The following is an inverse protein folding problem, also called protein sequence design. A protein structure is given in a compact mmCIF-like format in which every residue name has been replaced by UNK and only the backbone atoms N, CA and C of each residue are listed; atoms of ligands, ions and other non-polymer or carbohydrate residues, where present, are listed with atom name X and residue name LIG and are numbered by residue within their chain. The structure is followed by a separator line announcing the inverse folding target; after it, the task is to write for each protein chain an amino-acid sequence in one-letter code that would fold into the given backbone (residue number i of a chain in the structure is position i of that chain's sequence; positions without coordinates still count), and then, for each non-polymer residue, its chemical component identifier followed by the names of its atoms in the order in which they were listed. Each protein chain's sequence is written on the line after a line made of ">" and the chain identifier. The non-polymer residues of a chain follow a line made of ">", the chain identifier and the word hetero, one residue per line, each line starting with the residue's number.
data_IF_434041137697
#
_entry.id   IF_434041137697
#
_cell.length_a   1.000
_cell.length_b   1.000
_cell.length_c   1.000
_cell.angle_alpha   90.00
_cell.angle_beta   90.00
_cell.angle_gamma   90.00
#
_symmetry.space_group_name_H-M   'P 1'
#
loop_
_entity.id
_entity.type
_entity.pdbx_description
1 polymer ?
#
# COMPACT_ATOMS: atom_id res chain seq x y z
N UNK A 1 -118.92 -5.17 33.07
CA UNK A 1 -118.89 -6.18 31.29
C UNK A 1 -117.73 -6.55 30.95
N UNK A 2 -117.83 -7.57 30.94
CA UNK A 2 -116.51 -8.63 30.04
C UNK A 2 -114.74 -8.91 30.03
N UNK A 3 -114.66 -8.90 31.34
CA UNK A 3 -112.90 -9.27 30.84
C UNK A 3 -112.70 -10.67 30.41
N UNK A 4 -113.13 -11.10 29.08
CA UNK A 4 -112.59 -12.08 28.36
C UNK A 4 -111.94 -12.02 26.86
N UNK A 5 -110.88 -11.63 27.19
CA UNK A 5 -109.82 -11.14 25.77
C UNK A 5 -109.99 -13.08 25.43
N UNK A 6 -109.92 -13.04 24.17
CA UNK A 6 -109.82 -14.41 23.41
C UNK A 6 -108.68 -15.56 23.53
N UNK A 7 -108.89 -15.86 24.50
CA UNK A 7 -107.50 -16.94 25.20
C UNK A 7 -107.30 -17.48 23.62
N UNK A 8 -106.13 -17.33 23.38
CA UNK A 8 -105.77 -18.95 22.57
C UNK A 8 -105.97 -19.97 23.11
N UNK A 9 -106.42 -21.28 21.81
CA UNK A 9 -106.32 -22.41 22.32
C UNK A 9 -105.28 -22.91 22.67
N UNK A 10 -105.75 -24.32 23.47
CA UNK A 10 -104.47 -24.85 23.88
C UNK A 10 -103.64 -25.50 22.58
N UNK A 11 -104.39 -25.93 21.55
CA UNK A 11 -103.61 -26.74 21.05
C UNK A 11 -102.76 -25.38 19.54
N UNK A 12 -102.57 -24.21 19.58
CA UNK A 12 -102.00 -23.25 19.28
C UNK A 12 -100.80 -22.86 20.13
N UNK A 13 -101.02 -22.52 21.67
CA UNK A 13 -100.05 -22.93 22.69
C UNK A 13 -98.92 -23.59 22.50
N UNK A 14 -99.25 -24.76 22.63
CA UNK A 14 -98.88 -26.28 22.61
C UNK A 14 -97.62 -25.87 20.95
N UNK A 15 -98.18 -25.46 20.16
CA UNK A 15 -97.63 -25.35 18.49
C UNK A 15 -96.32 -24.20 18.45
N UNK A 16 -97.21 -23.01 19.19
CA UNK A 16 -95.77 -21.95 19.64
C UNK A 16 -94.91 -21.94 20.63
N UNK A 17 -95.22 -22.84 21.69
CA UNK A 17 -94.15 -23.39 22.52
C UNK A 17 -93.32 -24.54 22.07
N UNK A 18 -93.57 -24.99 20.86
CA UNK A 18 -92.61 -26.63 20.41
C UNK A 18 -91.99 -25.41 19.00
N UNK A 19 -92.69 -24.58 18.59
CA UNK A 19 -91.67 -23.62 17.19
C UNK A 19 -90.54 -22.67 18.56
N UNK A 20 -90.79 -21.98 19.83
CA UNK A 20 -89.99 -21.75 19.94
C UNK A 20 -88.74 -22.29 20.41
N UNK A 21 -89.49 -23.63 20.97
CA UNK A 21 -88.25 -24.34 21.51
C UNK A 21 -87.24 -25.11 20.45
N UNK A 22 -87.98 -25.06 19.20
CA UNK A 22 -87.13 -25.80 18.07
C UNK A 22 -86.36 -24.56 17.33
N UNK A 23 -86.73 -23.28 17.86
CA UNK A 23 -85.66 -22.03 17.01
C UNK A 23 -84.83 -22.11 18.12
N UNK A 24 -84.73 -22.10 19.61
CA UNK A 24 -83.86 -22.17 20.75
C UNK A 24 -82.75 -23.28 19.96
N UNK A 25 -83.38 -24.68 20.11
CA UNK A 25 -82.49 -26.17 19.75
C UNK A 25 -81.51 -25.20 18.38
N UNK A 26 -82.24 -24.29 17.55
CA UNK A 26 -81.44 -24.22 16.20
C UNK A 26 -80.88 -23.31 16.60
N UNK A 27 -80.73 -22.23 17.01
CA UNK A 27 -79.99 -21.25 17.75
C UNK A 27 -78.89 -21.43 18.51
N UNK A 28 -78.86 -22.57 19.54
CA UNK A 28 -78.08 -22.76 20.10
C UNK A 28 -77.21 -24.07 19.63
N UNK A 29 -77.82 -24.69 18.78
CA UNK A 29 -76.71 -25.84 17.41
C UNK A 29 -75.75 -24.61 16.38
N UNK A 30 -76.53 -23.24 16.20
CA UNK A 30 -75.97 -22.21 15.10
C UNK A 30 -74.63 -21.61 16.08
N UNK A 31 -74.82 -21.11 17.12
CA UNK A 31 -74.04 -20.80 17.45
C UNK A 31 -73.01 -21.66 18.54
N UNK A 32 -73.47 -22.86 18.87
CA UNK A 32 -72.14 -23.67 19.26
C UNK A 32 -71.39 -23.55 17.83
N UNK A 33 -71.93 -24.53 16.54
CA UNK A 33 -70.96 -24.30 15.24
C UNK A 33 -70.53 -23.20 14.96
N UNK A 34 -70.74 -21.76 15.18
CA UNK A 34 -69.78 -20.43 15.31
C UNK A 34 -68.93 -20.38 15.90
N UNK A 35 -69.24 -20.78 17.45
CA UNK A 35 -68.03 -20.64 18.47
C UNK A 35 -67.39 -21.72 18.03
N UNK A 36 -67.16 -23.24 18.28
CA UNK A 36 -66.38 -23.98 17.31
C UNK A 36 -65.82 -23.34 16.02
N UNK A 37 -65.79 -22.77 15.23
CA UNK A 37 -65.49 -22.59 13.81
C UNK A 37 -64.48 -20.94 14.37
N UNK A 38 -65.22 -20.02 15.64
CA UNK A 38 -64.05 -18.97 15.89
C UNK A 38 -62.97 -19.43 16.78
N UNK A 39 -63.49 -20.33 17.72
CA UNK A 39 -62.07 -21.08 18.29
C UNK A 39 -61.30 -21.90 17.43
N UNK A 40 -61.38 -22.53 16.09
CA UNK A 40 -60.44 -23.12 15.39
C UNK A 40 -59.91 -21.95 14.83
N UNK A 41 -60.68 -21.07 13.76
CA UNK A 41 -60.46 -19.86 13.74
C UNK A 41 -58.75 -19.36 14.51
N UNK A 42 -59.33 -18.98 15.56
CA UNK A 42 -58.31 -18.36 16.54
C UNK A 42 -56.89 -19.25 16.78
N UNK A 43 -57.44 -20.63 17.16
CA UNK A 43 -56.13 -21.23 17.36
C UNK A 43 -55.36 -21.04 15.65
N UNK A 44 -55.89 -21.04 14.68
CA UNK A 44 -55.12 -21.42 13.53
C UNK A 44 -54.60 -19.81 13.76
N UNK A 45 -55.04 -18.51 13.96
CA UNK A 45 -54.65 -17.40 13.50
C UNK A 45 -53.06 -17.67 14.25
N UNK A 46 -53.18 -18.02 15.99
CA UNK A 46 -52.31 -17.84 16.70
C UNK A 46 -51.26 -18.76 16.49
N UNK A 47 -51.24 -19.93 15.67
CA UNK A 47 -50.18 -20.88 15.32
C UNK A 47 -49.68 -20.31 14.06
N UNK A 48 -50.18 -19.89 13.79
CA UNK A 48 -49.68 -18.74 12.02
C UNK A 48 -48.63 -17.48 12.69
N UNK A 49 -49.45 -17.30 13.98
CA UNK A 49 -48.38 -15.94 14.34
C UNK A 49 -47.03 -16.34 15.31
N UNK A 50 -47.49 -17.38 15.86
CA UNK A 50 -46.16 -18.24 16.53
C UNK A 50 -45.43 -18.44 15.26
N UNK A 51 -45.68 -19.06 14.29
CA UNK A 51 -44.30 -19.33 13.08
C UNK A 51 -44.21 -18.72 12.61
N UNK A 52 -44.86 -17.02 12.23
CA UNK A 52 -44.61 -16.72 11.35
C UNK A 52 -43.55 -15.14 12.77
N UNK A 53 -43.79 -15.38 14.10
CA UNK A 53 -42.72 -15.17 15.16
C UNK A 53 -41.55 -15.75 14.71
N UNK A 54 -41.55 -17.12 15.16
CA UNK A 54 -40.29 -17.96 15.05
C UNK A 54 -39.40 -18.00 13.88
N UNK A 55 -39.87 -17.71 12.45
CA UNK A 55 -39.25 -17.58 11.48
C UNK A 55 -38.55 -16.10 11.34
N UNK A 56 -39.37 -15.05 11.23
CA UNK A 56 -38.83 -13.62 11.81
C UNK A 56 -37.57 -13.86 12.92
N UNK A 57 -37.82 -14.35 13.70
CA UNK A 57 -36.40 -14.56 15.05
C UNK A 57 -35.61 -15.20 14.05
N UNK A 58 -35.75 -16.09 13.67
CA UNK A 58 -34.45 -17.22 12.95
C UNK A 58 -34.05 -16.03 11.90
N UNK A 59 -34.58 -15.77 11.09
CA UNK A 59 -34.29 -14.67 9.57
C UNK A 59 -33.19 -13.42 10.29
N UNK A 60 -34.00 -12.75 11.79
CA UNK A 60 -33.34 -11.79 12.42
C UNK A 60 -31.69 -12.48 12.65
N UNK A 61 -31.45 -13.53 13.62
CA UNK A 61 -30.66 -14.46 14.06
C UNK A 61 -29.44 -14.70 13.26
N UNK A 62 -29.67 -15.66 12.12
CA UNK A 62 -29.19 -15.34 10.49
C UNK A 62 -28.68 -13.77 10.07
N UNK A 63 -29.36 -12.68 9.90
CA UNK A 63 -28.97 -11.59 9.85
C UNK A 63 -28.09 -11.07 10.73
N UNK A 64 -28.03 -11.30 12.08
CA UNK A 64 -27.11 -11.37 12.62
C UNK A 64 -25.48 -11.88 13.40
N UNK A 65 -25.66 -13.34 12.51
CA UNK A 65 -24.56 -14.17 12.17
C UNK A 65 -24.09 -13.59 11.19
N UNK A 66 -24.60 -13.08 9.91
CA UNK A 66 -23.87 -12.77 9.30
C UNK A 66 -23.34 -11.15 9.10
N UNK A 67 -23.92 -10.48 9.68
CA UNK A 67 -23.70 -9.05 10.12
C UNK A 67 -22.31 -9.17 11.40
N UNK A 68 -22.41 -10.15 12.33
CA UNK A 68 -21.20 -10.44 12.83
C UNK A 68 -19.94 -11.29 12.18
N UNK A 69 -20.50 -11.86 11.45
CA UNK A 69 -19.05 -12.61 10.13
C UNK A 69 -18.86 -12.52 9.32
N UNK A 70 -19.05 -10.77 8.43
CA UNK A 70 -18.86 -9.77 8.32
C UNK A 70 -18.10 -8.58 8.65
N UNK A 71 -18.24 -8.00 10.33
CA UNK A 71 -17.82 -7.56 11.53
C UNK A 71 -16.37 -8.69 11.32
N UNK A 72 -16.45 -9.53 11.71
CA UNK A 72 -15.35 -10.43 11.99
C UNK A 72 -14.18 -10.26 10.95
N UNK A 73 -14.91 -10.52 9.69
CA UNK A 73 -14.19 -10.63 8.44
C UNK A 73 -13.38 -9.53 8.43
N UNK A 74 -14.35 -8.19 8.60
CA UNK A 74 -13.73 -6.54 8.62
C UNK A 74 -12.65 -6.58 10.11
N UNK A 75 -12.98 -7.34 11.04
CA UNK A 75 -11.87 -7.34 11.84
C UNK A 75 -10.93 -7.91 11.70
N UNK A 76 -10.70 -9.15 11.37
CA UNK A 76 -9.50 -9.91 10.56
C UNK A 76 -9.14 -9.33 9.31
N UNK A 77 -9.31 -8.40 8.68
CA UNK A 77 -9.19 -7.66 7.51
C UNK A 77 -8.30 -6.54 7.77
N UNK A 78 -9.31 -5.68 9.05
CA UNK A 78 -8.33 -4.65 9.77
C UNK A 78 -6.96 -4.88 10.54
N UNK A 79 -6.65 -6.50 10.60
CA UNK A 79 -4.93 -6.71 10.89
C UNK A 79 -4.27 -6.71 9.61
N UNK A 80 -3.05 -5.61 9.32
CA UNK A 80 -3.09 -5.47 8.35
C UNK A 80 -2.17 -6.32 7.78
N UNK A 81 -2.39 -7.84 7.88
CA UNK A 81 -2.08 -9.00 7.29
C UNK A 81 -2.65 -9.89 7.22
N UNK A 82 -4.04 -9.53 6.85
CA UNK A 82 -5.26 -10.36 5.84
C UNK A 82 -4.95 -10.96 4.84
N UNK A 83 -5.07 -12.16 4.65
CA UNK A 83 -4.82 -12.93 3.49
C UNK A 83 -5.59 -12.07 2.20
N UNK A 84 -6.83 -11.77 2.11
CA UNK A 84 -7.37 -10.90 1.22
C UNK A 84 -6.81 -9.45 0.79
N UNK A 85 -6.27 -9.01 2.06
CA UNK A 85 -5.31 -7.62 1.21
C UNK A 85 -4.18 -7.91 0.79
N UNK A 86 -3.26 -8.57 1.27
CA UNK A 86 -2.31 -9.60 0.44
C UNK A 86 -2.21 -9.34 -0.47
N UNK A 87 -3.47 -10.58 -0.97
CA UNK A 87 -3.96 -10.74 -2.62
C UNK A 87 -4.02 -9.72 -3.17
N UNK A 88 -4.91 -8.75 -2.92
CA UNK A 88 -4.70 -7.76 -3.10
C UNK A 88 -4.14 -6.24 -3.36
N UNK A 89 -3.14 -6.50 -2.61
CA UNK A 89 -2.34 -5.84 -2.55
C UNK A 89 -0.53 -6.33 -3.10
N UNK A 90 -1.00 -7.62 -3.68
CA UNK A 90 0.30 -8.24 -4.66
C UNK A 90 -0.46 -7.95 -6.15
N UNK A 91 -1.71 -7.93 -6.23
CA UNK A 91 -2.21 -8.17 -7.51
C UNK A 91 -2.18 -6.56 -8.41
N UNK A 92 -2.38 -5.74 -6.90
CA UNK A 92 -2.25 -4.30 -7.55
C UNK A 92 -0.70 -4.13 -7.72
N UNK A 93 0.33 -4.02 -7.01
CA UNK A 93 1.63 -4.20 -7.05
C UNK A 93 1.88 -4.84 -8.69
N UNK A 94 1.72 -5.88 -8.70
CA UNK A 94 2.22 -6.47 -10.04
C UNK A 94 1.67 -5.72 -11.06
N UNK A 95 0.38 -5.33 -11.05
CA UNK A 95 -0.29 -4.74 -12.42
C UNK A 95 0.69 -3.10 -12.49
N UNK A 96 0.53 -2.79 -11.07
CA UNK A 96 1.33 -1.18 -10.90
C UNK A 96 2.99 -1.61 -11.30
N UNK A 97 3.75 -2.59 -10.66
CA UNK A 97 5.12 -2.76 -11.31
C UNK A 97 5.73 -2.10 -12.37
N UNK A 98 5.25 -2.63 -13.57
CA UNK A 98 6.15 -2.25 -14.61
C UNK A 98 6.05 -0.41 -14.83
N UNK A 99 5.25 0.15 -13.90
CA UNK A 99 5.44 1.53 -14.08
C UNK A 99 5.97 2.04 -13.04
N UNK A 100 5.67 1.41 -11.77
CA UNK A 100 6.15 1.83 -10.50
C UNK A 100 7.96 1.78 -10.77
N UNK A 101 8.55 0.12 -11.25
CA UNK A 101 9.83 0.19 -11.49
C UNK A 101 10.66 1.19 -11.82
N UNK A 102 10.50 1.42 -13.29
CA UNK A 102 11.01 2.58 -13.66
C UNK A 102 10.84 3.52 -13.04
N UNK A 103 10.13 4.18 -12.18
CA UNK A 103 10.07 5.06 -11.50
C UNK A 103 10.88 5.29 -10.17
N UNK A 104 10.69 4.46 -9.51
CA UNK A 104 11.24 4.45 -8.08
C UNK A 104 13.21 4.22 -9.06
N UNK A 105 12.96 3.15 -9.61
CA UNK A 105 14.25 3.47 -10.20
C UNK A 105 14.98 4.96 -10.53
N UNK A 106 14.23 5.36 -11.38
CA UNK A 106 14.54 6.68 -11.71
C UNK A 106 14.34 7.89 -10.01
N UNK A 107 13.89 7.82 -9.13
CA UNK A 107 13.62 8.56 -8.61
C UNK A 107 15.17 7.71 -7.01
N UNK A 108 15.51 6.92 -6.80
CA UNK A 108 16.61 5.97 -6.14
C UNK A 108 17.80 6.99 -7.06
N UNK A 109 17.96 6.74 -8.54
CA UNK A 109 18.95 7.13 -9.23
C UNK A 109 19.30 8.90 -8.65
N UNK A 110 17.89 9.46 -9.06
CA UNK A 110 18.09 10.68 -8.63
C UNK A 110 18.43 11.39 -7.55
N UNK A 111 18.05 10.69 -6.32
CA UNK A 111 17.94 10.73 -4.81
C UNK A 111 19.94 10.51 -4.69
N UNK A 112 20.45 9.25 -5.24
CA UNK A 112 21.39 9.33 -5.54
C UNK A 112 22.47 10.23 -5.71
N UNK A 113 21.70 10.66 -7.59
CA UNK A 113 22.91 11.91 -7.97
C UNK A 113 22.67 12.82 -7.29
N UNK A 114 21.68 13.03 -6.46
CA UNK A 114 21.79 14.48 -5.19
C UNK A 114 22.31 14.41 -4.02
N UNK A 115 22.55 13.24 -3.28
CA UNK A 115 23.75 12.88 -2.48
C UNK A 115 24.93 12.90 -3.20
N UNK A 116 25.10 12.24 -4.21
CA UNK A 116 26.77 12.13 -4.83
C UNK A 116 26.88 13.69 -5.40
N UNK A 117 25.47 14.71 -5.74
CA UNK A 117 25.38 15.89 -6.28
C UNK A 117 26.33 17.01 -5.43
N UNK A 118 25.82 16.79 -3.79
CA UNK A 118 26.33 17.11 -2.19
C UNK A 118 27.56 16.40 -2.35
N UNK A 119 28.03 15.18 -2.45
CA UNK A 119 29.27 15.07 -1.94
C UNK A 119 30.32 15.20 -2.73
N UNK A 120 29.82 15.72 -4.47
CA UNK A 120 30.58 16.18 -5.40
C UNK A 120 30.49 17.74 -5.11
N UNK A 121 30.08 18.52 -4.51
CA UNK A 121 29.87 19.83 -4.60
C UNK A 121 30.82 20.14 -3.18
N UNK A 122 30.94 19.32 -1.93
CA UNK A 122 31.89 19.09 -0.99
C UNK A 122 33.32 18.79 -1.24
N UNK A 123 33.34 18.38 -2.49
CA UNK A 123 34.49 17.35 -3.27
C UNK A 123 35.50 18.13 -4.67
N UNK A 124 34.14 18.99 -4.99
CA UNK A 124 34.44 20.34 -6.74
C UNK A 124 34.54 18.60 -7.49
N UNK A 125 34.03 17.77 -7.74
CA UNK A 125 34.12 16.69 -9.30
C UNK A 125 32.89 15.86 -9.48
N UNK A 126 32.60 15.86 -11.23
CA UNK A 126 31.73 15.06 -11.43
C UNK A 126 31.54 13.51 -11.36
N UNK A 127 30.21 13.23 -11.21
CA UNK A 127 29.48 12.01 -10.83
C UNK A 127 29.68 10.60 -11.53
N UNK A 128 30.56 10.96 -12.92
CA UNK A 128 30.83 10.15 -13.79
C UNK A 128 31.67 8.87 -13.39
N UNK A 129 32.33 9.20 -12.73
CA UNK A 129 33.22 8.81 -12.37
C UNK A 129 33.37 8.05 -10.82
N UNK A 130 32.34 8.02 -10.11
CA UNK A 130 32.22 7.15 -8.32
C UNK A 130 32.22 5.72 -8.16
N UNK A 131 31.71 5.21 -9.27
CA UNK A 131 31.34 3.64 -8.99
C UNK A 131 32.92 3.08 -9.84
N UNK A 132 33.99 3.99 -10.17
CA UNK A 132 35.46 3.18 -10.39
C UNK A 132 36.35 3.80 -9.17
N UNK A 133 36.18 4.02 -8.48
CA UNK A 133 36.84 4.85 -7.28
C UNK A 133 36.72 4.06 -5.85
N UNK A 134 36.24 3.00 -5.94
CA UNK A 134 35.94 1.99 -4.45
C UNK A 134 36.98 1.40 -4.19
N UNK A 135 37.40 1.73 -2.80
CA UNK A 135 38.65 0.71 -2.80
C UNK A 135 39.75 1.47 -1.88
N UNK A 136 41.23 1.24 -1.71
CA UNK A 136 41.95 1.82 -0.81
C UNK A 136 42.30 3.21 -1.38
N UNK A 137 42.44 3.45 -2.49
CA UNK A 137 42.78 4.28 -3.07
C UNK A 137 41.97 5.41 -3.88
N UNK A 138 40.54 5.35 -3.30
CA UNK A 138 39.62 6.04 -3.59
C UNK A 138 40.12 7.57 -3.83
N UNK A 139 40.41 8.37 -2.47
CA UNK A 139 41.26 9.37 -2.50
C UNK A 139 42.06 9.70 -3.08
N UNK A 140 42.97 9.26 -3.20
CA UNK A 140 43.99 9.37 -4.89
C UNK A 140 43.60 9.60 -5.98
N UNK A 141 42.74 8.61 -6.30
CA UNK A 141 41.60 8.68 -7.40
C UNK A 141 40.57 10.13 -8.03
N UNK A 142 40.26 10.42 -6.77
CA UNK A 142 39.50 11.42 -6.53
C UNK A 142 40.23 12.65 -6.90
N UNK A 143 42.01 13.12 -6.52
CA UNK A 143 42.77 13.94 -6.51
C UNK A 143 42.62 13.80 -8.24
N UNK A 144 43.36 12.77 -8.52
CA UNK A 144 43.71 12.45 -10.52
C UNK A 144 42.33 13.37 -10.97
N UNK A 145 41.27 13.03 -10.31
CA UNK A 145 40.21 13.59 -11.23
C UNK A 145 39.88 14.88 -10.97
N UNK A 146 40.29 15.24 -9.85
CA UNK A 146 40.73 17.02 -9.49
C UNK A 146 42.05 17.39 -10.43
N UNK A 147 42.62 17.40 -10.24
CA UNK A 147 43.87 17.27 -11.03
C UNK A 147 43.60 17.69 -12.98
N UNK A 148 43.14 16.23 -13.16
CA UNK A 148 42.64 16.63 -15.07
C UNK A 148 41.77 17.76 -15.00
N UNK A 149 40.45 18.27 -14.13
CA UNK A 149 39.46 19.47 -14.57
C UNK A 149 40.30 20.57 -14.02
N UNK A 150 41.47 20.87 -13.46
CA UNK A 150 42.53 21.63 -13.45
C UNK A 150 43.10 21.77 -14.51
N UNK A 151 43.68 20.98 -15.02
CA UNK A 151 44.70 20.34 -16.21
C UNK A 151 43.59 21.35 -17.39
N UNK A 152 42.04 20.75 -17.38
CA UNK A 152 41.48 21.34 -18.43
C UNK A 152 41.11 23.11 -18.25
N UNK A 153 41.25 23.82 -16.97
CA UNK A 153 41.16 24.75 -16.79
C UNK A 153 42.26 25.72 -17.32
N UNK A 154 43.69 25.08 -17.18
CA UNK A 154 44.92 25.19 -17.91
C UNK A 154 45.11 25.39 -19.42
N UNK A 155 43.81 24.60 -19.46
CA UNK A 155 44.14 24.82 -21.51
C UNK A 155 43.45 25.54 -21.15
N UNK A 156 42.02 26.11 -20.95
CA UNK A 156 40.97 26.90 -21.72
C UNK A 156 41.84 28.21 -21.25
N UNK A 157 42.53 28.53 -20.22
CA UNK A 157 42.83 29.65 -20.12
C UNK A 157 44.00 30.53 -21.24
N UNK A 158 44.95 29.45 -21.70
CA UNK A 158 45.88 29.89 -22.57
C UNK A 158 45.97 28.50 -23.67
N UNK A 159 44.78 28.53 -24.82
CA UNK A 159 44.56 27.43 -25.43
C UNK A 159 45.18 27.61 -27.04
N UNK A 160 46.01 28.92 -27.27
CA UNK A 160 47.03 28.68 -28.22
C UNK A 160 48.26 28.46 -28.17
N UNK A 161 48.76 28.87 -27.00
CA UNK A 161 50.27 28.38 -26.42
C UNK A 161 50.93 27.29 -26.67
N UNK A 162 51.78 26.69 -27.47
CA UNK A 162 52.62 25.45 -27.70
C UNK A 162 53.07 25.04 -26.45
N UNK A 163 53.69 26.26 -25.22
CA UNK A 163 54.35 25.19 -24.24
C UNK A 163 53.04 24.96 -23.32
N UNK A 164 52.00 25.22 -23.57
CA UNK A 164 50.53 24.82 -22.20
C UNK A 164 50.40 23.50 -23.07
N UNK A 165 50.38 23.49 -24.71
CA UNK A 165 49.65 22.35 -24.84
C UNK A 165 50.59 20.72 -25.08
N UNK A 166 51.48 21.50 -25.07
CA UNK A 166 53.14 20.24 -24.32
C UNK A 166 52.82 19.73 -23.50
N UNK A 167 52.64 20.79 -22.31
CA UNK A 167 52.47 20.63 -21.02
C UNK A 167 51.09 19.55 -20.62
N UNK A 168 49.99 19.97 -21.16
CA UNK A 168 48.59 19.29 -20.99
C UNK A 168 48.71 17.74 -21.59
N UNK A 169 49.47 17.68 -22.71
CA UNK A 169 49.65 16.14 -23.15
C UNK A 169 50.34 15.80 -22.34
N UNK A 170 51.50 16.17 -21.95
CA UNK A 170 52.45 15.41 -20.86
C UNK A 170 51.79 14.76 -19.51
N UNK A 171 51.34 15.84 -19.06
CA UNK A 171 50.32 15.67 -17.75
C UNK A 171 48.88 15.26 -17.87
N UNK A 172 48.34 14.60 -19.12
CA UNK A 172 47.17 13.61 -19.21
C UNK A 172 48.24 12.59 -19.34
N UNK A 173 48.90 11.84 -19.96
CA UNK A 173 49.62 11.28 -20.00
C UNK A 173 50.12 10.73 -18.46
N UNK A 174 51.13 11.59 -17.68
CA UNK A 174 51.45 10.85 -16.60
C UNK A 174 49.93 10.77 -14.82
N UNK A 175 49.22 11.22 -15.51
CA UNK A 175 47.56 11.58 -14.56
C UNK A 175 46.96 9.67 -14.83
N UNK A 176 46.85 9.44 -16.51
CA UNK A 176 46.55 8.08 -16.81
C UNK A 176 47.70 7.24 -16.07
N UNK A 177 48.67 7.21 -16.09
CA UNK A 177 49.86 6.19 -15.47
C UNK A 177 49.62 6.16 -14.16
N UNK A 178 49.30 7.37 -13.84
CA UNK A 178 49.12 7.41 -11.84
C UNK A 178 47.75 6.61 -11.45
N UNK A 179 46.48 6.95 -12.31
CA UNK A 179 45.49 6.39 -12.42
C UNK A 179 45.67 4.75 -12.43
N UNK A 180 46.21 4.57 -13.73
CA UNK A 180 46.68 2.61 -13.42
C UNK A 180 47.74 2.31 -12.51
N UNK A 181 48.36 3.20 -11.60
CA UNK A 181 49.22 2.83 -10.87
C UNK A 181 48.11 2.50 -9.13
N UNK A 182 47.32 3.55 -9.08
CA UNK A 182 46.38 3.24 -8.12
C UNK A 182 45.97 1.69 -8.45
N UNK A 183 45.05 1.56 -9.42
CA UNK A 183 44.31 0.26 -9.72
C UNK A 183 45.49 -0.98 -9.27
N UNK A 184 46.93 -0.77 -10.11
CA UNK A 184 47.69 -2.19 -9.61
C UNK A 184 47.94 -2.03 -8.20
N UNK A 185 48.00 -0.95 -7.39
CA UNK A 185 48.39 -0.76 -6.01
C UNK A 185 47.13 -1.50 -4.98
N UNK A 186 46.17 -2.02 -5.94
CA UNK A 186 44.73 -2.34 -4.61
C UNK A 186 44.75 -3.87 -4.43
N UNK A 187 45.21 -4.05 -5.65
CA UNK A 187 46.04 -5.96 -5.81
C UNK A 187 47.48 -6.27 -4.83
N UNK A 188 47.80 -5.26 -4.46
CA UNK A 188 49.38 -5.64 -3.28
C UNK A 188 48.96 -5.63 -1.88
N UNK A 189 49.79 -6.54 -1.34
CA UNK A 189 50.32 -6.74 -0.24
C UNK A 189 50.39 -5.06 0.82
N UNK A 190 49.02 -5.08 2.08
CA UNK A 190 49.00 -3.87 2.29
C UNK A 190 50.14 -3.14 3.13
N UNK A 191 51.03 -3.33 3.44
CA UNK A 191 52.51 -2.70 3.26
C UNK A 191 52.74 -2.22 2.06
N UNK A 192 53.03 -2.84 0.91
CA UNK A 192 53.25 -2.24 -0.02
C UNK A 192 52.47 -1.52 -0.98
N UNK A 193 51.23 -1.71 -0.44
CA UNK A 193 50.56 -0.95 -0.95
C UNK A 193 49.96 0.31 -0.36
N UNK A 194 50.38 1.06 1.06
CA UNK A 194 50.62 1.79 1.59
C UNK A 194 51.94 2.88 1.13
N UNK A 195 53.45 1.99 0.82
CA UNK A 195 54.04 2.68 0.37
C UNK A 195 54.08 3.15 -1.48
N UNK A 196 53.22 2.16 -1.92
CA UNK A 196 52.64 2.75 -3.50
C UNK A 196 52.06 4.01 -3.63
N UNK A 197 51.64 4.08 -2.44
CA UNK A 197 49.82 5.14 -2.34
C UNK A 197 50.70 6.26 -1.63
N UNK A 198 51.75 6.22 -0.46
CA UNK A 198 52.76 7.27 -0.46
C UNK A 198 53.29 8.06 -1.81
N UNK A 199 53.58 7.57 -3.02
CA UNK A 199 54.81 7.84 -3.54
C UNK A 199 53.69 8.09 -4.59
N UNK A 200 52.57 7.45 -4.73
CA UNK A 200 51.53 8.14 -6.09
C UNK A 200 51.08 9.68 -5.55
N UNK A 201 51.29 9.61 -3.90
CA UNK A 201 50.68 11.15 -3.60
C UNK A 201 51.84 12.25 -3.62
N UNK A 202 53.08 11.44 -3.68
CA UNK A 202 53.95 12.74 -4.06
C UNK A 202 54.08 13.28 -4.90
N UNK A 203 53.72 12.12 -5.91
CA UNK A 203 53.97 12.68 -7.46
C UNK A 203 53.00 13.60 -7.80
N UNK A 204 51.56 13.13 -7.15
CA UNK A 204 50.29 14.12 -7.72
C UNK A 204 50.61 15.22 -7.09
N UNK A 205 51.19 15.59 -5.50
CA UNK A 205 51.69 17.02 -4.86
C UNK A 205 52.67 17.57 -6.18
N UNK A 206 53.13 17.29 -6.60
CA UNK A 206 54.07 18.50 -7.84
C UNK A 206 53.22 18.60 -8.54
N UNK A 207 51.83 17.49 -9.22
CA UNK A 207 51.60 17.77 -10.44
C UNK A 207 50.95 18.63 -9.87
N UNK A 208 50.05 18.99 -8.89
CA UNK A 208 49.17 19.83 -8.61
C UNK A 208 49.62 21.33 -8.14
N UNK A 209 50.94 21.48 -7.98
CA UNK A 209 51.70 22.52 -7.69
C UNK A 209 51.82 22.98 -9.00
N UNK A 210 52.49 22.11 -10.00
CA UNK A 210 52.47 22.48 -11.30
C UNK A 210 51.03 23.13 -11.93
N UNK A 211 50.22 22.53 -11.62
CA UNK A 211 48.53 23.21 -12.05
C UNK A 211 48.74 24.50 -11.37
N UNK A 212 48.95 24.78 -9.87
CA UNK A 212 48.70 25.88 -9.50
C UNK A 212 49.09 27.14 -9.92
N UNK A 213 50.35 27.03 -10.45
CA UNK A 213 51.55 27.75 -10.73
C UNK A 213 51.12 28.09 -11.83
N UNK A 214 50.50 27.41 -12.85
CA UNK A 214 49.96 27.98 -14.12
C UNK A 214 49.03 28.49 -14.41
N UNK A 215 47.72 27.78 -13.38
CA UNK A 215 46.81 28.92 -12.92
C UNK A 215 46.67 30.25 -11.81
N UNK A 216 47.86 30.64 -11.57
CA UNK A 216 48.36 31.88 -11.04
C UNK A 216 47.52 31.79 -9.47
N UNK A 217 47.64 30.53 -8.97
CA UNK A 217 47.08 30.65 -7.81
C UNK A 217 48.07 30.54 -6.68
N UNK A 218 49.51 30.80 -7.03
CA UNK A 218 50.24 29.96 -5.77
C UNK A 218 51.60 31.70 -5.99
#
# INVERSE_FOLDING_TARGET
>A
MGLFGKRKSRATRRAEARAIKARAKLEAKLSAKNEARRIKAAQRAESKALKAQLKARRDSDRAALKVAEAELKVAREGKLLSPTRIRRLLTVSRLLAPILTPVIYRAAMAARGLIDQRRADQLGVPLAQIGRFSGHGARLSARVGGAERSLRMVQEKKPKDVETKQFVSAVTNRLTDLSAAVAAAEHMPAKRRRTAHSAISSQLDGIEADLMARLGLT
#
